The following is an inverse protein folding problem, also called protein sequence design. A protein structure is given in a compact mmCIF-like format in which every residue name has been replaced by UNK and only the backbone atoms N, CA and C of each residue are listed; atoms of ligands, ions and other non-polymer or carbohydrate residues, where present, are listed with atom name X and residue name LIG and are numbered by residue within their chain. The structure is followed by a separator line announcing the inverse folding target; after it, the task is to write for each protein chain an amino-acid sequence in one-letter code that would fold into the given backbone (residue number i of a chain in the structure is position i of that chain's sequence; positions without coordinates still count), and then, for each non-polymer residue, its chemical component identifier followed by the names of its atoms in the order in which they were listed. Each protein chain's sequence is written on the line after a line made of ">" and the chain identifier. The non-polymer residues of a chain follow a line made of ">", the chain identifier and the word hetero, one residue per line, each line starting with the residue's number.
data_IF_967094546163
#
_entry.id   IF_967094546163
#
_cell.length_a   1.000
_cell.length_b   1.000
_cell.length_c   1.000
_cell.angle_alpha   90.00
_cell.angle_beta   90.00
_cell.angle_gamma   90.00
#
_symmetry.space_group_name_H-M   'P 1'
#
loop_
_entity.id
_entity.type
_entity.pdbx_description
1 polymer ?
#
# COMPACT_ATOMS: atom_id res chain seq x y z
N UNK A 1 4.03 25.49 3.43
CA UNK A 1 2.92 25.52 3.78
C UNK A 1 2.16 26.53 2.66
N UNK A 2 2.38 27.55 2.00
CA UNK A 2 1.75 28.27 1.65
C UNK A 2 0.52 27.80 0.27
N UNK A 3 0.77 27.06 -0.57
CA UNK A 3 0.02 26.10 -1.73
C UNK A 3 -0.79 25.53 -0.78
N UNK A 4 -0.08 24.56 0.37
CA UNK A 4 -1.61 23.58 1.29
C UNK A 4 -2.82 24.67 1.90
N UNK A 5 -2.08 25.35 2.34
CA UNK A 5 -3.07 26.67 2.79
C UNK A 5 -4.12 27.16 2.12
N UNK A 6 -3.93 27.68 0.98
CA UNK A 6 -4.70 28.43 -0.23
C UNK A 6 -5.48 27.08 -0.88
N UNK A 7 -4.85 25.78 -1.16
CA UNK A 7 -6.16 25.06 -1.69
C UNK A 7 -6.87 24.05 -0.53
N UNK A 8 -6.32 24.12 0.59
CA UNK A 8 -7.26 23.43 1.69
C UNK A 8 -8.38 24.92 1.83
N UNK A 9 -8.03 26.13 1.97
CA UNK A 9 -9.54 27.03 1.67
C UNK A 9 -10.19 27.10 0.59
N UNK A 10 -9.60 27.13 -0.92
CA UNK A 10 -10.24 27.11 -1.68
C UNK A 10 -10.99 25.32 -2.82
N UNK A 11 -10.58 24.48 -1.23
CA UNK A 11 -11.01 22.99 -2.02
C UNK A 11 -10.10 22.34 -3.20
N UNK A 12 -8.95 22.86 -3.57
CA UNK A 12 -8.66 23.02 -4.90
C UNK A 12 -7.83 21.04 -4.77
N UNK A 13 -8.21 20.37 -5.26
CA UNK A 13 -7.29 19.45 -5.81
C UNK A 13 -5.96 19.43 -6.15
N UNK A 14 -4.41 19.31 -5.72
CA UNK A 14 -3.17 19.24 -6.31
C UNK A 14 -2.44 17.97 -6.08
N UNK A 15 -1.29 18.07 -6.45
CA UNK A 15 -0.29 17.32 -6.86
C UNK A 15 1.02 18.01 -5.86
N UNK A 16 1.67 17.48 -5.00
CA UNK A 16 2.82 17.71 -4.54
C UNK A 16 3.94 16.72 -5.51
N UNK A 17 5.63 17.27 -5.10
CA UNK A 17 6.53 16.53 -5.67
C UNK A 17 7.76 16.82 -4.90
N UNK A 18 8.34 15.99 -4.42
CA UNK A 18 9.83 16.51 -3.95
C UNK A 18 10.60 15.14 -4.41
N UNK A 19 12.19 15.75 -4.00
CA UNK A 19 13.46 15.13 -4.73
C UNK A 19 14.22 15.35 -3.55
N UNK A 20 15.07 14.48 -2.95
CA UNK A 20 15.50 14.38 -1.36
C UNK A 20 16.87 15.11 -2.11
N UNK A 21 17.42 15.95 -0.98
CA UNK A 21 18.80 16.32 -1.01
C UNK A 21 20.55 15.75 -1.86
N UNK A 22 20.26 14.05 -1.80
CA UNK A 22 21.13 13.63 -1.91
C UNK A 22 21.06 12.83 -3.32
N UNK A 23 20.02 13.22 -4.27
CA UNK A 23 19.01 12.99 -5.25
C UNK A 23 18.89 11.38 -5.70
N UNK A 24 18.52 10.50 -4.51
CA UNK A 24 18.84 9.14 -4.57
C UNK A 24 16.88 8.63 -4.14
N UNK A 25 16.21 9.78 -3.76
CA UNK A 25 14.77 9.53 -3.96
C UNK A 25 14.14 10.27 -4.44
N UNK A 26 12.61 10.02 -4.06
CA UNK A 26 11.82 11.55 -4.54
C UNK A 26 10.62 10.74 -4.01
N UNK A 27 9.21 11.50 -4.52
CA UNK A 27 7.81 11.46 -4.04
C UNK A 27 6.88 11.91 -4.96
N UNK A 28 6.17 11.44 -5.26
CA UNK A 28 4.72 11.92 -5.52
C UNK A 28 3.54 11.90 -4.91
N UNK A 29 2.56 12.93 -4.56
CA UNK A 29 1.56 12.71 -3.38
C UNK A 29 0.48 13.61 -3.68
N UNK A 30 -0.88 13.37 -4.22
CA UNK A 30 -1.96 12.97 -4.50
C UNK A 30 -3.21 14.36 -3.21
N UNK A 31 -3.30 15.18 -3.24
CA UNK A 31 -3.79 16.09 -2.20
C UNK A 31 -5.64 16.42 -2.82
N UNK A 32 -5.87 15.52 -2.32
CA UNK A 32 -7.78 15.76 -2.60
C UNK A 32 -8.18 17.05 -0.87
N UNK A 33 -8.20 18.07 -0.71
CA UNK A 33 -8.74 18.60 0.98
C UNK A 33 -9.69 17.97 1.19
N UNK A 34 -9.68 17.13 2.44
CA UNK A 34 -11.07 16.61 3.23
C UNK A 34 -10.67 15.15 3.22
N UNK A 35 -10.14 14.59 1.64
CA UNK A 35 -10.14 12.98 1.41
C UNK A 35 -8.58 12.30 1.81
N UNK A 36 -7.97 13.15 1.35
CA UNK A 36 -6.44 12.65 1.17
C UNK A 36 -5.69 13.30 2.62
N UNK A 37 -4.83 12.81 2.66
CA UNK A 37 -3.97 14.11 3.93
C UNK A 37 -3.10 15.34 2.87
N UNK A 38 -3.74 16.01 3.85
CA UNK A 38 -2.88 17.65 3.41
C UNK A 38 -1.48 17.99 3.88
N UNK A 39 0.01 18.50 3.55
CA UNK A 39 0.74 18.53 3.68
C UNK A 39 0.71 19.38 5.51
N UNK A 40 0.11 19.60 5.70
CA UNK A 40 -0.25 19.81 6.99
C UNK A 40 -0.65 18.61 8.35
N UNK A 41 -1.07 17.76 7.59
CA UNK A 41 -1.72 16.26 8.16
C UNK A 41 0.02 15.69 8.61
N UNK A 42 0.83 15.34 8.35
CA UNK A 42 1.57 14.97 8.74
C UNK A 42 2.96 15.56 8.35
N UNK A 43 3.62 17.16 8.95
CA UNK A 43 4.41 17.83 8.89
C UNK A 43 6.06 17.12 8.65
N UNK A 44 6.62 17.42 8.03
CA UNK A 44 8.05 17.15 8.20
C UNK A 44 8.23 17.87 9.46
N UNK A 45 9.57 17.06 10.12
CA UNK A 45 10.16 17.76 11.30
C UNK A 45 10.85 19.46 11.75
N UNK A 46 10.86 19.58 10.84
CA UNK A 46 11.90 21.25 10.76
C UNK A 46 10.48 21.71 10.65
N UNK A 47 9.24 21.50 10.13
CA UNK A 47 7.80 22.62 10.15
C UNK A 47 7.19 22.16 11.27
N UNK A 48 6.98 21.11 12.13
CA UNK A 48 6.54 20.92 13.40
C UNK A 48 7.23 21.48 14.29
N UNK A 49 8.52 21.80 14.33
CA UNK A 49 9.28 21.63 15.34
C UNK A 49 9.52 23.84 15.16
N UNK A 50 8.87 24.58 14.42
CA UNK A 50 9.05 25.85 13.91
C UNK A 50 9.90 26.13 13.64
N UNK A 51 10.97 25.47 13.20
CA UNK A 51 12.80 25.79 13.04
C UNK A 51 12.10 26.25 11.78
N UNK A 52 13.27 27.71 11.59
CA UNK A 52 13.24 28.57 10.09
C UNK A 52 14.42 27.07 9.36
N UNK A 53 13.54 26.82 8.35
CA UNK A 53 14.58 26.16 7.60
C UNK A 53 15.76 26.47 7.23
N UNK A 54 15.39 28.05 6.76
CA UNK A 54 17.03 29.16 6.28
C UNK A 54 18.15 28.56 7.74
N UNK A 55 17.95 27.82 8.32
CA UNK A 55 18.83 27.23 9.70
C UNK A 55 19.40 25.92 9.40
N UNK A 56 18.99 25.42 8.68
CA UNK A 56 19.43 23.94 7.95
C UNK A 56 20.34 24.06 6.60
N UNK A 57 20.05 25.38 5.90
CA UNK A 57 20.84 25.45 4.89
C UNK A 57 22.09 26.32 5.29
N UNK A 58 23.51 25.32 4.65
CA UNK A 58 24.74 25.60 4.88
C UNK A 58 25.18 26.59 4.10
N UNK A 59 25.78 27.45 4.06
CA UNK A 59 26.58 28.70 3.00
C UNK A 59 27.33 27.83 2.23
N UNK A 60 27.39 28.38 0.95
CA UNK A 60 28.34 27.35 -0.17
C UNK A 60 27.93 25.64 -0.29
N UNK A 61 27.34 25.21 0.24
CA UNK A 61 26.95 23.72 -0.07
C UNK A 61 25.37 24.13 -1.08
N UNK A 62 25.47 22.82 -2.38
CA UNK A 62 24.17 22.77 -2.97
C UNK A 62 23.62 21.96 -2.57
N UNK A 63 22.57 21.39 -2.60
CA UNK A 63 21.64 19.96 -2.71
C UNK A 63 22.34 19.16 -4.17
N UNK A 64 22.83 17.73 -3.70
CA UNK A 64 23.00 16.94 -4.81
C UNK A 64 21.76 17.02 -6.08
N UNK A 65 21.84 17.05 -7.38
CA UNK A 65 20.51 16.71 -8.61
C UNK A 65 21.01 16.34 -9.26
N UNK A 66 20.13 15.36 -9.15
CA UNK A 66 20.48 14.07 -10.98
C UNK A 66 19.30 14.16 -11.79
N UNK A 67 19.66 14.78 -12.71
CA UNK A 67 18.79 14.76 -14.14
C UNK A 67 17.66 13.28 -13.86
N UNK A 68 18.37 12.28 -13.82
CA UNK A 68 17.53 11.01 -14.15
C UNK A 68 16.63 11.21 -13.04
N UNK A 69 16.77 11.46 -11.66
CA UNK A 69 16.11 11.25 -10.49
C UNK A 69 14.73 12.53 -10.46
N UNK A 70 15.26 13.61 -11.23
CA UNK A 70 14.51 14.66 -11.50
C UNK A 70 13.33 14.10 -12.48
N UNK A 71 13.84 13.60 -13.55
CA UNK A 71 13.28 13.00 -14.84
C UNK A 71 11.85 11.58 -14.52
N UNK A 72 12.70 11.38 -13.66
CA UNK A 72 11.55 10.12 -12.99
C UNK A 72 9.98 9.69 -12.35
N UNK A 73 10.67 11.82 -11.17
CA UNK A 73 9.56 12.18 -10.48
C UNK A 73 8.64 13.28 -11.57
N UNK A 74 9.04 13.61 -12.53
CA UNK A 74 8.35 14.26 -13.33
C UNK A 74 7.61 13.20 -14.48
N UNK A 75 8.00 12.30 -14.69
CA UNK A 75 7.65 11.41 -15.72
C UNK A 75 6.27 10.11 -14.55
N UNK A 76 6.41 10.44 -13.36
CA UNK A 76 5.65 9.70 -12.68
C UNK A 76 4.40 11.01 -12.45
N UNK A 77 4.64 11.76 -12.13
CA UNK A 77 3.80 12.85 -11.77
C UNK A 77 2.91 13.43 -12.89
N UNK A 78 3.73 13.79 -13.56
CA UNK A 78 2.38 13.89 -15.44
C UNK A 78 1.55 12.66 -15.46
N UNK A 79 2.40 11.47 -15.14
CA UNK A 79 1.60 10.12 -15.60
C UNK A 79 0.27 10.25 -14.45
N UNK A 80 0.59 10.32 -13.29
CA UNK A 80 -0.70 10.75 -12.46
C UNK A 80 -1.67 11.71 -12.70
N UNK A 81 -1.38 13.01 -13.24
CA UNK A 81 -1.68 14.05 -13.77
C UNK A 81 -3.51 13.12 -14.77
N UNK A 82 -2.24 13.02 -15.97
CA UNK A 82 -2.82 12.38 -17.28
C UNK A 82 -3.88 10.87 -16.51
N UNK A 83 -3.33 9.79 -15.26
CA UNK A 83 -4.76 8.93 -15.22
C UNK A 83 -5.46 9.79 -14.03
N UNK A 84 -5.25 10.79 -13.35
CA UNK A 84 -6.65 11.30 -13.03
C UNK A 84 -7.21 12.30 -13.48
N UNK A 85 -7.04 13.17 -14.72
CA UNK A 85 -7.75 13.95 -15.69
C UNK A 85 -8.32 12.90 -16.22
N UNK A 86 -7.89 12.34 -17.20
CA UNK A 86 -8.40 11.45 -18.60
C UNK A 86 -9.36 10.23 -17.71
N UNK A 87 -9.38 9.97 -16.25
CA UNK A 87 -10.25 8.18 -15.39
C UNK A 87 -9.82 7.29 -16.31
N UNK A 88 -8.25 6.96 -16.39
CA UNK A 88 -7.90 5.42 -16.77
C UNK A 88 -7.08 5.39 -16.09
N UNK A 89 -6.79 3.72 -15.72
CA UNK A 89 -6.06 3.25 -14.91
C UNK A 89 -5.73 3.58 -13.63
N UNK A 90 -5.36 3.36 -12.29
CA UNK A 90 -5.39 3.28 -11.08
C UNK A 90 -4.71 5.44 -10.53
N UNK A 91 -5.14 5.61 -9.88
CA UNK A 91 -4.29 7.24 -9.41
C UNK A 91 -3.41 6.76 -8.34
N UNK A 92 -2.44 7.30 -8.24
CA UNK A 92 -1.30 6.94 -6.69
C UNK A 92 -1.85 8.44 -6.27
N UNK A 93 -2.29 7.96 -5.30
CA UNK A 93 -2.41 8.90 -3.89
C UNK A 93 -1.20 9.55 -3.31
N UNK A 94 -0.02 8.26 -3.12
CA UNK A 94 1.21 8.51 -2.93
C UNK A 94 2.09 7.40 -3.93
N UNK A 95 2.97 7.93 -4.40
CA UNK A 95 3.85 6.77 -4.90
C UNK A 95 5.63 7.51 -4.68
N UNK A 96 6.43 6.75 -3.95
CA UNK A 96 7.68 7.34 -4.03
C UNK A 96 8.39 6.39 -4.74
N UNK A 97 9.74 6.82 -4.61
CA UNK A 97 10.66 6.55 -5.94
C UNK A 97 12.35 6.43 -4.60
N UNK A 98 12.88 5.27 -4.89
CA UNK A 98 14.48 4.69 -4.19
C UNK A 98 15.17 4.33 -5.01
N UNK A 99 16.20 5.26 -5.70
CA UNK A 99 16.68 4.83 -6.80
C UNK A 99 18.02 3.76 -6.45
N UNK A 100 18.04 3.71 -4.96
CA UNK A 100 19.40 2.71 -4.96
C UNK A 100 18.94 1.38 -4.68
N UNK A 101 17.14 1.15 -4.53
CA UNK A 101 16.85 -0.56 -4.17
C UNK A 101 15.33 -0.38 -5.45
N UNK A 102 15.48 0.18 -6.73
CA UNK A 102 14.94 0.37 -7.48
C UNK A 102 13.41 -0.07 -7.01
N UNK A 103 12.89 1.07 -5.94
CA UNK A 103 11.81 0.35 -5.04
C UNK A 103 10.62 1.77 -5.30
N UNK A 104 9.34 1.38 -5.62
CA UNK A 104 8.46 2.35 -6.11
C UNK A 104 7.32 1.98 -4.79
N UNK A 105 7.64 2.62 -3.60
CA UNK A 105 6.43 2.49 -2.45
C UNK A 105 4.65 2.98 -2.68
N UNK A 106 3.84 2.22 -2.82
CA UNK A 106 1.88 3.15 -3.00
C UNK A 106 1.92 3.22 -1.59
N UNK A 107 1.10 4.22 -1.41
CA UNK A 107 0.58 4.32 -0.03
C UNK A 107 -0.81 5.34 -0.57
N UNK A 108 -1.87 5.37 0.64
CA UNK A 108 -2.89 6.25 0.83
C UNK A 108 -3.13 6.58 1.91
N UNK A 109 -2.40 8.28 2.27
CA UNK A 109 -2.29 9.07 3.35
C UNK A 109 -3.75 9.75 3.69
N UNK A 110 -4.50 9.17 5.00
CA UNK A 110 -5.94 9.78 5.11
C UNK A 110 -5.66 11.09 6.13
N UNK A 111 -6.34 12.00 5.97
CA UNK A 111 -6.23 13.45 6.62
C UNK A 111 -6.28 13.06 8.33
N UNK A 112 -5.59 13.96 9.09
CA UNK A 112 -5.61 13.88 10.49
C UNK A 112 -6.85 14.22 10.87
N UNK A 113 -7.29 13.74 11.81
CA UNK A 113 -9.00 14.62 11.76
C UNK A 113 -8.83 16.08 12.94
N UNK A 114 -7.05 16.16 13.49
CA UNK A 114 -6.74 17.01 14.24
C UNK A 114 -5.91 17.85 13.92
N UNK A 115 -5.89 17.53 12.42
CA UNK A 115 -5.17 18.55 11.64
C UNK A 115 -4.88 20.18 11.91
N UNK A 116 -3.68 20.84 12.39
CA UNK A 116 -3.49 22.41 12.87
C UNK A 116 -3.69 23.07 11.59
N UNK A 117 -4.68 22.82 10.27
CA UNK A 117 -4.91 23.65 9.20
C UNK A 117 -6.32 23.04 9.41
N UNK A 118 -7.26 24.50 10.11
CA UNK A 118 -8.77 24.70 10.63
C UNK A 118 -9.52 24.00 8.96
N UNK A 119 -8.92 24.84 7.79
CA UNK A 119 -9.48 24.45 6.49
C UNK A 119 -9.44 23.06 6.19
N UNK A 120 -8.39 22.55 6.44
CA UNK A 120 -8.36 21.08 6.05
C UNK A 120 -9.35 20.55 7.06
N UNK A 121 -9.58 20.49 8.45
CA UNK A 121 -10.92 19.91 9.08
C UNK A 121 -11.92 20.04 8.80
N UNK A 122 -12.19 21.34 8.16
CA UNK A 122 -13.71 21.89 7.63
C UNK A 122 -13.54 21.27 6.30
N UNK A 123 -12.93 20.54 5.08
CA UNK A 123 -13.22 20.04 4.16
C UNK A 123 -13.18 18.84 4.67
N UNK A 124 -12.81 18.09 5.33
CA UNK A 124 -12.92 16.76 6.25
C UNK A 124 -14.25 16.60 6.38
N UNK A 125 -14.96 17.39 7.07
CA UNK A 125 -16.43 17.40 7.20
C UNK A 125 -17.48 17.51 6.40
N UNK A 126 -17.12 18.55 5.31
CA UNK A 126 -17.74 18.18 4.08
C UNK A 126 -17.73 16.74 3.09
N UNK A 127 -16.19 16.81 2.94
CA UNK A 127 -16.06 15.22 2.56
C UNK A 127 -17.19 14.03 3.20
N UNK A 128 -17.19 13.85 4.43
CA UNK A 128 -18.04 13.18 4.78
C UNK A 128 -19.18 13.09 5.29
N UNK A 129 -19.94 14.37 4.97
CA UNK A 129 -21.26 14.47 4.50
C UNK A 129 -21.67 13.99 3.08
N UNK A 130 -20.52 14.60 2.16
CA UNK A 130 -20.79 14.16 0.58
C UNK A 130 -20.70 12.89 0.60
N UNK A 131 -19.71 11.69 1.04
CA UNK A 131 -19.92 10.53 1.41
C UNK A 131 -20.87 9.61 1.74
N UNK A 132 -21.69 9.85 2.75
CA UNK A 132 -22.87 9.97 2.90
C UNK A 132 -24.00 9.98 2.50
N UNK A 133 -23.87 11.62 1.39
CA UNK A 133 -24.78 11.83 -0.07
C UNK A 133 -25.42 10.53 -0.89
N UNK A 134 -23.52 10.27 -1.25
CA UNK A 134 -23.65 9.61 -2.30
C UNK A 134 -23.92 8.04 -2.06
N UNK A 135 -24.75 7.12 -2.99
CA UNK A 135 -24.91 6.02 -3.01
C UNK A 135 -23.88 5.00 -3.30
N UNK A 136 -23.86 4.24 -2.22
CA UNK A 136 -22.71 3.01 -2.66
C UNK A 136 -22.65 2.64 -3.87
N UNK A 137 -21.75 2.99 -4.88
CA UNK A 137 -21.57 2.07 -6.37
C UNK A 137 -20.58 1.19 -6.02
N UNK A 138 -21.77 -0.37 -5.79
CA UNK A 138 -20.93 -1.48 -5.84
C UNK A 138 -19.75 -0.90 -7.18
N UNK A 139 -19.01 -1.21 -7.09
CA UNK A 139 -17.86 -1.70 -8.70
C UNK A 139 -17.35 -3.04 -8.29
N UNK A 140 -18.31 -2.74 -9.65
CA UNK A 140 -19.00 -4.33 -10.43
C UNK A 140 -17.28 -4.10 -10.83
N UNK A 141 -16.33 -5.34 -10.87
CA UNK A 141 -15.09 -5.32 -11.78
C UNK A 141 -15.99 -6.09 -12.83
N UNK A 142 -16.15 -5.30 -13.86
CA UNK A 142 -16.53 -6.32 -15.45
C UNK A 142 -15.31 -6.95 -15.49
N UNK A 143 -15.10 -8.36 -15.11
CA UNK A 143 -13.94 -8.92 -15.70
C UNK A 143 -13.85 -8.96 -17.32
N UNK A 144 -13.08 -8.50 -18.05
CA UNK A 144 -12.82 -8.70 -19.27
C UNK A 144 -12.60 -10.57 -19.77
N UNK A 145 -13.52 -10.89 -20.90
CA UNK A 145 -13.76 -11.85 -21.13
C UNK A 145 -12.76 -12.14 -22.31
N UNK A 146 -11.46 -12.78 -22.18
CA UNK A 146 -10.31 -13.18 -22.53
C UNK A 146 -10.94 -14.30 -24.31
N UNK A 147 -11.00 -13.25 -24.83
CA UNK A 147 -11.13 -13.89 -26.27
C UNK A 147 -9.79 -14.43 -27.17
N UNK A 148 -9.06 -15.60 -26.99
CA UNK A 148 -8.42 -16.68 -28.30
C UNK A 148 -8.66 -15.94 -29.27
N UNK A 149 -7.78 -15.63 -30.29
CA UNK A 149 -8.02 -15.47 -32.00
C UNK A 149 -7.74 -16.95 -32.40
N UNK A 150 -6.57 -17.08 -32.11
CA UNK A 150 -6.38 -18.84 -32.06
C UNK A 150 -5.88 -19.82 -31.26
N UNK A 151 -6.40 -21.08 -30.88
CA UNK A 151 -5.82 -21.97 -29.86
C UNK A 151 -5.45 -23.07 -30.64
N UNK A 152 -4.86 -23.28 -31.81
CA UNK A 152 -4.76 -24.91 -32.32
C UNK A 152 -4.04 -25.83 -32.06
N UNK A 153 -3.63 -25.58 -30.35
CA UNK A 153 -3.11 -26.48 -29.52
C UNK A 153 -3.88 -26.92 -28.60
N UNK A 154 -5.02 -26.41 -28.54
CA UNK A 154 -5.44 -26.91 -27.54
C UNK A 154 -5.28 -26.66 -25.90
N UNK A 155 -4.95 -25.27 -25.79
CA UNK A 155 -4.34 -25.22 -24.64
C UNK A 155 -5.46 -24.73 -23.61
N UNK A 156 -5.60 -25.37 -22.25
CA UNK A 156 -6.67 -24.58 -21.25
C UNK A 156 -5.97 -24.72 -20.75
N UNK A 157 -6.92 -23.22 -19.38
CA UNK A 157 -6.90 -22.43 -18.88
C UNK A 157 -6.93 -23.63 -17.28
N UNK A 158 -5.91 -24.17 -16.60
CA UNK A 158 -5.97 -24.93 -15.46
C UNK A 158 -5.66 -24.06 -14.64
N UNK A 159 -6.69 -23.48 -13.49
CA UNK A 159 -6.89 -23.34 -12.15
C UNK A 159 -5.57 -24.38 -11.24
N UNK A 160 -4.41 -23.88 -10.89
CA UNK A 160 -3.57 -24.16 -10.08
C UNK A 160 -3.80 -24.57 -8.72
N UNK A 161 -5.58 -23.88 -8.43
CA UNK A 161 -5.68 -24.07 -7.46
C UNK A 161 -7.39 -24.88 -7.61
N UNK A 162 -8.05 -25.72 -6.94
CA UNK A 162 -9.28 -26.02 -7.42
C UNK A 162 -10.07 -25.52 -6.58
N UNK A 163 -11.50 -24.89 -6.98
CA UNK A 163 -12.75 -24.27 -5.99
C UNK A 163 -13.08 -25.04 -4.84
N UNK A 164 -12.67 -26.56 -4.60
CA UNK A 164 -12.68 -27.36 -3.51
C UNK A 164 -11.27 -26.66 -2.63
N UNK A 165 -10.18 -26.49 -2.95
CA UNK A 165 -8.56 -26.45 -2.06
C UNK A 165 -8.71 -24.99 -1.97
N UNK A 166 -9.33 -24.06 -2.36
CA UNK A 166 -10.24 -22.34 -2.07
C UNK A 166 -10.83 -22.78 -0.61
N UNK A 167 -11.94 -23.12 -1.05
CA UNK A 167 -12.68 -23.49 0.10
C UNK A 167 -12.47 -24.09 1.09
N UNK A 168 -11.50 -25.15 1.46
CA UNK A 168 -10.42 -26.39 1.99
C UNK A 168 -9.49 -25.03 2.54
N UNK A 169 -8.92 -24.01 2.27
CA UNK A 169 -7.67 -23.07 2.92
C UNK A 169 -8.52 -22.05 3.57
N UNK A 170 -9.80 -21.99 3.39
CA UNK A 170 -10.79 -20.95 3.85
C UNK A 170 -11.93 -21.74 4.71
N UNK A 171 -10.90 -21.84 6.04
CA UNK A 171 -11.85 -22.63 7.11
C UNK A 171 -13.27 -22.37 7.10
N UNK A 172 -14.09 -23.29 8.05
CA UNK A 172 -15.40 -22.82 8.34
C UNK A 172 -15.62 -21.27 8.70
N UNK A 173 -16.09 -20.27 8.75
CA UNK A 173 -16.78 -19.07 9.18
C UNK A 173 -17.69 -18.78 10.08
N UNK A 174 -17.22 -18.95 11.41
CA UNK A 174 -18.06 -18.58 12.26
C UNK A 174 -19.35 -17.91 12.60
N UNK A 175 -20.46 -18.34 12.58
CA UNK A 175 -21.70 -16.82 12.66
C UNK A 175 -21.32 -16.07 13.89
N UNK A 176 -21.35 -14.42 13.33
CA UNK A 176 -20.37 -13.59 14.34
C UNK A 176 -21.40 -12.46 14.41
N UNK A 177 -21.11 -12.00 15.64
CA UNK A 177 -22.03 -10.85 15.98
C UNK A 177 -21.75 -9.21 14.85
N UNK A 178 -22.95 -8.35 14.78
CA UNK A 178 -22.49 -6.71 13.83
C UNK A 178 -21.02 -6.30 14.45
N UNK A 179 -20.13 -6.15 13.78
CA UNK A 179 -18.94 -5.78 14.36
C UNK A 179 -17.39 -6.45 14.87
N UNK A 180 -17.85 -7.57 14.50
CA UNK A 180 -16.83 -8.22 14.60
C UNK A 180 -16.16 -9.15 13.42
N UNK A 181 -14.85 -9.18 12.82
CA UNK A 181 -14.77 -9.98 12.13
C UNK A 181 -13.42 -10.58 12.37
N UNK A 182 -13.04 -12.14 11.62
CA UNK A 182 -11.90 -13.16 12.51
C UNK A 182 -10.92 -12.77 11.08
N UNK A 183 -9.68 -12.38 11.74
CA UNK A 183 -8.23 -11.85 11.34
C UNK A 183 -7.41 -13.29 10.32
N UNK A 184 -8.12 -14.83 10.29
CA UNK A 184 -7.63 -15.79 9.64
C UNK A 184 -8.78 -16.91 9.96
N UNK A 185 -9.10 -17.90 9.07
CA UNK A 185 -9.67 -19.17 9.62
C UNK A 185 -8.45 -20.08 9.57
N UNK A 186 -8.34 -21.20 10.09
CA UNK A 186 -7.70 -22.66 10.17
C UNK A 186 -8.40 -23.27 9.09
N UNK A 187 -7.17 -23.80 7.94
CA UNK A 187 -7.75 -24.69 6.87
C UNK A 187 -8.36 -26.21 7.82
N UNK A 188 -9.38 -26.31 7.02
CA UNK A 188 -9.85 -28.02 7.33
C UNK A 188 -8.87 -29.20 7.34
N UNK A 189 -8.14 -29.72 8.06
CA UNK A 189 -7.52 -30.63 7.71
C UNK A 189 -7.98 -31.56 7.20
N UNK A 190 -7.54 -31.43 5.61
CA UNK A 190 -8.00 -33.38 5.14
C UNK A 190 -7.47 -34.21 5.81
N UNK A 191 -8.56 -35.20 5.91
CA UNK A 191 -8.18 -36.58 6.65
C UNK A 191 -7.86 -37.04 5.09
N UNK A 192 -6.67 -36.94 4.84
CA UNK A 192 -5.30 -37.92 3.92
C UNK A 192 -5.02 -39.06 5.02
N UNK A 193 -5.19 -40.09 4.79
CA UNK A 193 -4.82 -41.08 5.38
C UNK A 193 -3.38 -41.26 4.74
N UNK A 194 -2.72 -40.70 5.30
CA UNK A 194 -1.22 -40.63 5.51
C UNK A 194 -1.12 -41.46 6.87
N UNK A 195 -0.48 -42.62 6.62
CA UNK A 195 0.30 -42.89 8.24
C UNK A 195 0.97 -41.94 9.02
N UNK A 196 0.44 -41.40 10.08
CA UNK A 196 0.88 -40.68 10.81
C UNK A 196 2.06 -41.14 11.49
N UNK A 197 3.80 -41.02 10.94
CA UNK A 197 4.63 -40.66 11.24
C UNK A 197 5.31 -39.99 12.38
N UNK A 198 4.42 -40.94 13.48
CA UNK A 198 4.83 -39.97 15.04
C UNK A 198 5.79 -40.30 15.36
N UNK A 199 6.67 -39.47 15.66
CA UNK A 199 8.34 -39.79 15.86
C UNK A 199 8.01 -40.30 17.47
N UNK A 200 8.33 -41.68 17.76
CA UNK A 200 8.01 -42.36 18.97
C UNK A 200 9.15 -41.26 19.76
N UNK A 201 8.79 -40.77 20.67
CA UNK A 201 9.81 -40.09 22.04
C UNK A 201 10.46 -41.56 22.40
N UNK A 202 11.64 -41.92 21.67
CA UNK A 202 12.19 -42.82 22.16
C UNK A 202 12.72 -42.30 23.71
N UNK A 203 12.59 -42.96 24.88
CA UNK A 203 12.80 -42.86 26.00
C UNK A 203 14.65 -42.99 26.34
N UNK A 204 15.16 -43.31 24.74
CA UNK A 204 16.87 -43.64 25.45
C UNK A 204 17.60 -42.72 25.49
N UNK A 205 18.67 -42.76 26.66
CA UNK A 205 19.45 -41.51 26.87
C UNK A 205 20.27 -41.59 26.08
N UNK A 206 21.00 -40.10 25.78
CA UNK A 206 21.57 -39.57 24.85
C UNK A 206 23.79 -40.61 24.77
N UNK A 207 23.61 -40.69 25.87
CA UNK A 207 24.45 -41.73 26.13
C UNK A 207 24.29 -43.32 25.77
N UNK A 208 23.33 -44.07 26.26
CA UNK A 208 23.37 -45.28 25.30
C UNK A 208 23.18 -45.31 23.49
N UNK A 209 22.30 -43.87 23.10
CA UNK A 209 22.63 -44.04 21.94
C UNK A 209 24.21 -43.97 21.04
N UNK A 210 25.01 -43.19 21.86
CA UNK A 210 26.73 -43.04 21.50
C UNK A 210 27.37 -44.69 21.61
N UNK A 211 26.60 -45.25 22.49
CA UNK A 211 27.27 -46.24 23.03
C UNK A 211 27.08 -47.58 21.70
N UNK A 212 25.69 -47.45 21.12
CA UNK A 212 25.11 -48.19 19.71
C UNK A 212 26.17 -48.00 18.45
N UNK A 213 26.21 -46.69 18.49
CA UNK A 213 27.20 -46.07 17.43
C UNK A 213 28.50 -46.80 17.60
N UNK A 214 28.91 -46.89 18.08
CA UNK A 214 30.62 -46.88 18.32
C UNK A 214 30.69 -48.86 18.28
N UNK A 215 29.66 -49.28 18.69
CA UNK A 215 29.52 -51.14 18.38
C UNK A 215 29.51 -51.39 16.78
N UNK A 216 28.83 -50.84 15.83
CA UNK A 216 28.37 -50.60 14.37
C UNK A 216 29.96 -49.85 13.76
#
# INVERSE_FOLDING_TARGET
>A
MTINTACNELGQTWMESGVSENAVSGHIQLIIPGESACFACAPPLVVAANIDEKTLKREGVCAASLPTTMGVVAGILVQNVLKFLLNFGTVSFYLGYNAMQDFFPTMSMKPNPQCDDRNCRRQQEEYKKKVVALPKQEVVQEEEEIIHEDNEWGIELVSEVSEEELKNSSGPVPDLPEGITVAYTIPKKQEDSVPEVTVEDSSESLEDLMAKMKNM
#
